data_IF_591126621863
#
_entry.id   IF_591126621863
#
_cell.length_a   1.000
_cell.length_b   1.000
_cell.length_c   1.000
_cell.angle_alpha   90.00
_cell.angle_beta   90.00
_cell.angle_gamma   90.00
#
_symmetry.space_group_name_H-M   'P 1'
#
loop_
_entity.id
_entity.type
_entity.pdbx_description
1 polymer ?
#
# COMPACT_ATOMS: atom_id res chain seq x y z
N UNK A 1 12.28 0.91 26.89
CA UNK A 1 10.63 1.85 27.62
C UNK A 1 10.67 2.14 25.96
N UNK A 2 8.89 0.67 26.00
CA UNK A 2 8.31 1.28 25.00
C UNK A 2 7.34 2.24 24.92
N UNK A 3 8.19 3.08 23.69
CA UNK A 3 6.97 4.12 23.97
C UNK A 3 5.59 4.34 23.74
N UNK A 4 4.69 4.22 24.13
CA UNK A 4 2.94 4.41 24.22
C UNK A 4 2.88 5.67 22.93
N UNK A 5 2.29 5.32 21.79
CA UNK A 5 1.70 6.42 20.86
C UNK A 5 0.04 6.59 21.39
N UNK A 6 -0.44 7.83 21.93
CA UNK A 6 -1.85 8.11 22.70
C UNK A 6 -2.25 9.00 20.73
N UNK A 7 -3.02 8.30 20.22
CA UNK A 7 -3.87 8.91 18.94
C UNK A 7 -5.54 9.28 19.54
N UNK A 8 -5.90 10.42 19.20
CA UNK A 8 -7.37 10.91 19.95
C UNK A 8 -7.48 10.96 18.44
N UNK A 9 -8.82 9.84 17.81
CA UNK A 9 -9.48 9.49 17.04
C UNK A 9 -11.44 10.00 17.32
N UNK A 10 -11.70 10.24 16.71
CA UNK A 10 -13.32 10.30 16.55
C UNK A 10 -13.69 8.85 16.95
N UNK A 11 -15.06 9.13 17.51
CA UNK A 11 -15.59 8.10 17.91
C UNK A 11 -16.26 7.27 16.66
N UNK A 12 -16.83 8.01 16.28
CA UNK A 12 -17.06 7.40 14.76
C UNK A 12 -16.55 6.70 13.77
N UNK A 13 -15.18 6.89 13.70
CA UNK A 13 -14.23 6.26 13.47
C UNK A 13 -13.38 4.93 14.12
N UNK A 14 -13.02 5.30 15.77
CA UNK A 14 -13.08 3.91 16.42
C UNK A 14 -14.14 3.09 16.09
N UNK A 15 -15.09 3.15 16.04
CA UNK A 15 -16.44 1.95 15.59
C UNK A 15 -15.93 1.65 14.41
N UNK A 16 -15.81 2.03 13.17
CA UNK A 16 -15.09 1.81 11.94
C UNK A 16 -14.10 0.99 12.12
N UNK A 17 -12.73 1.07 12.94
CA UNK A 17 -11.76 0.46 12.98
C UNK A 17 -12.10 -0.90 13.87
N UNK A 18 -13.08 -0.95 14.73
CA UNK A 18 -13.33 -2.10 15.78
C UNK A 18 -14.08 -3.20 14.66
N UNK A 19 -15.39 -2.35 14.14
CA UNK A 19 -15.83 -3.51 12.93
C UNK A 19 -14.94 -4.16 11.91
N UNK A 20 -13.87 -3.46 11.30
CA UNK A 20 -12.58 -4.41 10.29
C UNK A 20 -12.07 -4.85 10.89
N UNK A 21 -11.87 -4.09 12.28
CA UNK A 21 -10.56 -5.43 13.24
C UNK A 21 -11.68 -6.74 13.25
N UNK A 22 -13.12 -6.98 13.69
CA UNK A 22 -13.62 -7.87 14.15
C UNK A 22 -13.74 -9.12 12.70
N UNK A 23 -13.35 -8.54 11.54
CA UNK A 23 -13.80 -9.01 10.39
C UNK A 23 -12.70 -10.05 10.12
N UNK A 24 -11.11 -9.39 10.67
CA UNK A 24 -10.11 -9.91 10.49
C UNK A 24 -9.74 -10.76 11.95
N UNK A 25 -9.93 -10.61 12.93
CA UNK A 25 -10.20 -11.43 14.19
C UNK A 25 -9.19 -11.04 15.08
N UNK A 26 -8.71 -9.75 14.20
CA UNK A 26 -7.93 -8.89 15.73
C UNK A 26 -8.17 -7.59 16.88
N UNK A 27 -7.43 -7.11 17.71
CA UNK A 27 -7.88 -6.31 18.05
C UNK A 27 -7.47 -5.10 17.51
N UNK A 28 -9.08 -3.83 17.78
CA UNK A 28 -8.78 -2.18 16.86
C UNK A 28 -7.34 -1.81 17.04
N UNK A 29 -6.59 -2.21 18.13
CA UNK A 29 -5.46 -1.48 18.05
C UNK A 29 -4.10 -2.04 17.00
N UNK A 30 -4.50 -3.71 17.60
CA UNK A 30 -3.54 -4.27 15.78
C UNK A 30 -3.76 -4.00 14.64
N UNK A 31 -5.15 -4.18 14.54
CA UNK A 31 -5.36 -3.53 13.18
C UNK A 31 -5.19 -2.07 12.47
N UNK A 32 -5.29 -1.64 13.68
CA UNK A 32 -4.83 0.12 13.24
C UNK A 32 -3.62 -0.01 13.33
N UNK A 33 -2.25 -0.23 14.00
CA UNK A 33 -1.12 -0.44 13.97
C UNK A 33 -0.84 -0.98 12.58
N UNK A 34 -1.50 -2.11 11.72
CA UNK A 34 -0.34 -2.63 10.61
C UNK A 34 -1.48 -2.00 9.60
N UNK A 35 -2.11 -1.32 10.04
CA UNK A 35 -2.60 -0.48 8.65
C UNK A 35 -2.06 0.67 8.27
N UNK A 36 -0.91 1.17 9.73
CA UNK A 36 0.02 2.24 10.17
C UNK A 36 0.74 1.88 9.20
N UNK A 37 1.62 0.72 9.78
CA UNK A 37 2.57 0.19 9.04
C UNK A 37 2.76 -0.16 7.16
N UNK A 38 1.65 -1.13 7.12
CA UNK A 38 1.39 -0.44 5.70
C UNK A 38 1.54 0.44 5.45
N UNK A 39 0.67 1.50 5.64
CA UNK A 39 0.60 2.64 5.05
C UNK A 39 2.21 3.03 4.15
N UNK A 40 3.30 3.07 5.54
CA UNK A 40 4.30 3.38 5.66
C UNK A 40 5.43 2.44 4.71
N UNK A 41 5.12 1.01 4.90
CA UNK A 41 5.64 0.60 3.79
C UNK A 41 5.90 0.36 2.36
N UNK A 42 4.32 0.58 2.09
CA UNK A 42 3.57 1.24 0.61
C UNK A 42 3.65 2.71 0.60
N UNK A 43 4.69 3.52 1.34
CA UNK A 43 4.69 5.18 0.69
C UNK A 43 5.44 5.24 -0.50
N UNK A 44 6.34 4.47 -0.38
CA UNK A 44 7.54 4.77 -1.54
C UNK A 44 6.49 4.19 -3.47
N UNK A 45 5.66 3.68 -3.25
CA UNK A 45 4.91 3.14 -4.01
C UNK A 45 3.94 3.85 -4.29
N UNK A 46 3.13 4.46 -3.56
CA UNK A 46 1.97 5.83 -3.78
C UNK A 46 3.13 6.72 -4.40
N UNK A 47 4.25 7.28 -3.72
CA UNK A 47 5.04 8.36 -4.48
C UNK A 47 5.63 8.39 -5.87
N UNK A 48 5.90 6.84 -6.36
CA UNK A 48 6.09 6.38 -7.43
C UNK A 48 4.93 7.05 -8.59
N UNK A 49 3.89 6.22 -8.19
CA UNK A 49 2.45 6.09 -8.65
C UNK A 49 2.16 7.65 -8.76
N UNK A 50 2.43 8.72 -7.70
CA UNK A 50 2.22 9.24 -8.02
C UNK A 50 2.61 10.94 -8.91
N UNK A 51 4.15 10.22 -9.08
CA UNK A 51 5.17 10.66 -9.90
C UNK A 51 4.84 10.74 -11.23
N UNK A 52 4.54 9.04 -11.80
CA UNK A 52 4.04 9.00 -12.80
C UNK A 52 2.82 9.24 -13.14
N UNK A 53 1.79 9.69 -12.68
CA UNK A 53 1.12 10.13 -13.09
C UNK A 53 0.76 11.81 -13.36
N UNK A 54 1.88 12.48 -12.95
CA UNK A 54 2.16 13.51 -13.38
C UNK A 54 2.52 14.25 -14.68
N UNK A 55 2.71 13.35 -15.44
CA UNK A 55 2.96 13.88 -17.19
C UNK A 55 2.24 12.49 -17.82
N UNK A 56 1.95 12.86 -19.01
CA UNK A 56 1.20 11.90 -20.28
C UNK A 56 1.91 11.24 -20.63
N UNK A 57 3.48 11.78 -21.03
CA UNK A 57 4.60 10.71 -21.36
C UNK A 57 5.07 9.52 -20.31
N UNK A 58 5.03 9.86 -18.59
CA UNK A 58 4.98 9.22 -17.22
C UNK A 58 4.01 7.92 -17.35
N UNK A 59 3.05 8.52 -17.25
CA UNK A 59 1.66 7.88 -17.63
C UNK A 59 1.56 6.85 -18.89
N UNK A 60 1.95 7.40 -20.16
CA UNK A 60 2.46 6.15 -21.25
C UNK A 60 3.29 5.42 -20.69
N UNK A 61 4.33 5.13 -20.14
CA UNK A 61 5.34 4.34 -19.79
C UNK A 61 4.47 3.58 -18.85
N UNK A 62 4.26 3.73 -17.98
CA UNK A 62 3.30 3.08 -16.66
C UNK A 62 2.46 2.11 -17.65
N UNK A 63 1.55 2.38 -18.44
CA UNK A 63 0.26 1.81 -19.09
C UNK A 63 0.83 0.58 -20.08
N UNK A 64 2.30 1.09 -20.47
CA UNK A 64 3.13 -0.09 -21.67
C UNK A 64 3.49 -1.06 -20.60
N UNK A 65 4.03 -0.49 -19.70
CA UNK A 65 4.52 -1.68 -18.66
C UNK A 65 3.64 -3.07 -17.78
N UNK A 66 2.13 -2.03 -17.53
CA UNK A 66 1.00 -3.05 -17.38
C UNK A 66 0.57 -3.84 -18.36
N UNK A 67 0.89 -3.16 -19.76
CA UNK A 67 0.47 -4.31 -20.89
C UNK A 67 1.88 -5.28 -20.77
N UNK A 68 2.46 -5.06 -20.70
CA UNK A 68 3.97 -5.86 -21.25
C UNK A 68 3.75 -7.26 -20.05
N UNK A 69 3.50 -6.67 -18.69
CA UNK A 69 3.17 -8.11 -17.75
C UNK A 69 1.39 -8.31 -18.27
N UNK A 70 1.12 -7.94 -18.24
CA UNK A 70 -0.32 -8.60 -18.84
C UNK A 70 -0.31 -9.58 -20.14
N UNK A 71 0.83 -9.21 -21.54
CA UNK A 71 1.28 -9.91 -22.13
C UNK A 71 2.02 -11.21 -21.85
N UNK A 72 2.50 -11.30 -20.25
CA UNK A 72 3.38 -12.41 -19.90
C UNK A 72 4.91 -12.00 -20.34
N UNK A 73 5.29 -10.70 -21.02
CA UNK A 73 6.44 -10.32 -22.09
C UNK A 73 7.90 -10.88 -20.61
N UNK A 74 7.46 -10.67 -19.17
CA UNK A 74 8.05 -10.60 -18.37
C UNK A 74 8.55 -12.33 -18.05
N UNK A 75 7.49 -13.15 -18.17
CA UNK A 75 7.76 -14.48 -18.07
C UNK A 75 8.70 -15.60 -18.77
N UNK A 76 8.92 -14.82 -20.13
CA UNK A 76 9.86 -15.28 -21.26
C UNK A 76 11.57 -14.87 -21.08
N UNK A 77 11.84 -13.92 -19.95
CA UNK A 77 13.01 -13.31 -19.85
C UNK A 77 13.47 -14.00 -18.93
N UNK A 78 14.56 -14.98 -18.53
CA UNK A 78 15.20 -15.27 -17.81
C UNK A 78 16.10 -14.28 -16.56
N UNK A 79 15.96 -13.99 -15.02
CA UNK A 79 16.27 -12.96 -14.31
C UNK A 79 17.77 -12.78 -15.15
N UNK A 80 18.04 -12.12 -15.61
CA UNK A 80 19.65 -12.20 -15.39
C UNK A 80 20.34 -12.32 -14.20
N UNK A 81 20.90 -13.65 -13.73
CA UNK A 81 21.11 -13.18 -12.64
C UNK A 81 22.76 -12.86 -12.34
N UNK A 82 23.02 -11.90 -11.95
CA UNK A 82 24.05 -10.87 -11.36
C UNK A 82 24.83 -11.38 -10.30
#
# INVERSE_FOLDING_TARGET
MSTMLTLEIPESLQQKIAVMASLVAQTPEQFALEMLEEHLDHHSAYLETAYLQQSEHNKARLDRAIQDIKDGIFESRDLIDD
#
